data_IF_343546463201
#
_entry.id   IF_343546463201
#
_cell.length_a   1.000
_cell.length_b   1.000
_cell.length_c   1.000
_cell.angle_alpha   90.00
_cell.angle_beta   90.00
_cell.angle_gamma   90.00
#
_symmetry.space_group_name_H-M   'P 1'
#
loop_
_entity.id
_entity.type
_entity.pdbx_description
1 polymer ?
#
# COMPACT_ATOMS: atom_id res chain seq x y z
N UNK A 1 -0.26 -6.91 16.54
CA UNK A 1 -0.85 -6.62 15.26
C UNK A 1 -2.29 -6.48 15.03
N UNK A 2 -2.92 -5.31 14.19
CA UNK A 2 -4.12 -4.70 13.82
C UNK A 2 -3.87 -4.68 12.45
N UNK A 3 -5.17 -5.33 11.49
CA UNK A 3 -5.57 -4.92 10.47
C UNK A 3 -7.41 -4.56 10.38
N UNK A 4 -7.26 -3.62 9.16
CA UNK A 4 -8.26 -2.68 9.70
C UNK A 4 -8.72 -2.68 7.82
N UNK A 5 -9.79 -3.24 7.31
CA UNK A 5 -10.20 -3.00 6.17
C UNK A 5 -10.66 -1.48 5.98
N UNK A 6 -9.94 -0.63 5.64
CA UNK A 6 -10.58 1.06 5.18
C UNK A 6 -11.76 0.67 4.54
N UNK A 7 -12.02 0.40 3.25
CA UNK A 7 -12.70 0.34 2.31
C UNK A 7 -12.43 -1.04 1.31
N UNK A 8 -13.40 -1.93 0.96
CA UNK A 8 -13.56 -2.86 -0.17
C UNK A 8 -14.22 -2.90 -1.48
N UNK A 9 -14.22 -2.26 -2.37
CA UNK A 9 -15.58 -2.04 -3.21
C UNK A 9 -14.40 -1.77 -4.49
N UNK A 10 -15.53 -1.31 -5.74
CA UNK A 10 -15.09 -1.01 -6.71
C UNK A 10 -15.17 0.45 -7.12
N UNK A 11 -15.31 1.26 -5.72
CA UNK A 11 -15.15 2.56 -5.85
C UNK A 11 -13.83 2.67 -5.31
N UNK A 12 -13.38 1.96 -4.40
CA UNK A 12 -11.88 1.79 -3.92
C UNK A 12 -11.44 1.85 -3.01
N UNK A 13 -10.39 0.42 -3.05
CA UNK A 13 -9.62 -0.40 -1.51
C UNK A 13 -8.50 -0.04 -1.25
N UNK A 14 -8.42 0.23 0.22
CA UNK A 14 -7.26 0.28 1.30
C UNK A 14 -7.41 -0.46 2.16
N UNK A 15 -6.71 -0.87 2.54
CA UNK A 15 -6.35 -1.74 4.32
C UNK A 15 -5.37 -1.28 4.83
N UNK A 16 -5.87 -0.50 6.56
CA UNK A 16 -4.40 -0.38 7.23
C UNK A 16 -3.66 -1.36 8.21
N UNK A 17 -2.28 -1.27 8.16
CA UNK A 17 -2.40 -2.73 8.88
C UNK A 17 -0.87 -2.12 9.59
N UNK A 18 -1.10 -2.31 11.11
CA UNK A 18 0.06 -2.11 12.31
C UNK A 18 0.76 -3.11 12.11
N UNK A 19 2.47 -3.56 11.81
CA UNK A 19 3.01 -5.09 12.41
C UNK A 19 4.09 -4.24 12.47
N UNK A 20 4.80 -4.78 13.58
CA UNK A 20 6.26 -5.14 13.84
C UNK A 20 6.50 -3.30 14.09
N UNK A 21 6.20 -2.51 14.84
CA UNK A 21 5.78 -1.12 14.59
C UNK A 21 6.18 -0.35 13.49
N UNK A 22 5.41 -1.08 12.49
CA UNK A 22 5.18 -0.20 11.26
C UNK A 22 3.96 0.06 11.11
N UNK A 23 3.60 1.39 10.36
CA UNK A 23 1.79 1.25 9.87
C UNK A 23 1.75 1.69 8.50
N UNK A 24 1.30 0.79 7.80
CA UNK A 24 1.20 1.05 6.59
C UNK A 24 -0.14 0.55 5.95
N UNK A 25 -0.39 0.81 4.97
CA UNK A 25 -1.75 0.92 3.52
C UNK A 25 -1.30 -0.73 2.71
N UNK A 26 -1.83 -0.94 2.60
CA UNK A 26 -2.08 -1.86 1.02
C UNK A 26 -2.82 -1.11 0.38
N UNK A 27 -2.43 -0.49 -0.72
CA UNK A 27 -3.28 0.19 -1.37
C UNK A 27 -3.76 1.61 -0.62
N UNK A 28 -4.41 2.73 -1.58
CA UNK A 28 -4.52 3.50 -1.58
C UNK A 28 -5.61 3.86 -2.45
N UNK A 29 -6.73 3.28 -2.72
CA UNK A 29 -7.97 3.64 -3.76
C UNK A 29 -9.02 4.67 -3.64
N UNK A 30 -8.83 5.12 -2.21
CA UNK A 30 -10.31 6.23 -2.16
C UNK A 30 -9.45 7.37 -2.11
N UNK A 31 -10.15 8.55 -2.36
CA UNK A 31 -9.57 9.58 -1.96
C UNK A 31 -8.94 10.51 -0.76
N UNK A 32 -7.63 11.27 -1.15
CA UNK A 32 -6.51 11.77 -0.20
C UNK A 32 -7.31 11.57 1.39
N UNK A 33 -8.54 12.82 1.17
CA UNK A 33 -9.43 13.25 2.39
C UNK A 33 -9.57 12.04 3.04
N UNK A 34 -10.38 11.22 2.47
CA UNK A 34 -11.16 9.94 2.92
C UNK A 34 -10.52 9.29 3.91
N UNK A 35 -9.18 8.78 3.10
CA UNK A 35 -7.89 8.00 4.14
C UNK A 35 -7.73 8.77 5.05
N UNK A 36 -7.29 9.67 5.15
CA UNK A 36 -6.77 10.74 6.58
C UNK A 36 -7.70 10.94 7.29
N UNK A 37 -9.38 10.77 6.78
CA UNK A 37 -10.39 10.73 7.96
C UNK A 37 -10.62 9.48 8.20
N UNK A 38 -10.42 8.43 7.60
CA UNK A 38 -10.81 7.13 8.44
C UNK A 38 -9.66 6.53 9.03
N UNK A 39 -8.33 6.99 8.79
CA UNK A 39 -7.40 6.84 10.19
C UNK A 39 -6.84 7.64 11.16
N UNK A 40 -7.91 9.05 11.03
CA UNK A 40 -8.04 9.44 12.02
C UNK A 40 -8.88 8.91 13.26
N UNK A 41 -9.72 7.79 12.51
CA UNK A 41 -10.85 7.37 13.34
C UNK A 41 -10.64 6.70 14.12
N UNK A 42 -9.08 6.37 13.51
CA UNK A 42 -8.49 4.66 14.48
C UNK A 42 -7.58 5.34 15.35
N UNK A 43 -7.32 6.90 15.59
CA UNK A 43 -6.39 7.16 16.17
C UNK A 43 -4.68 7.37 15.39
N UNK A 44 -4.92 7.38 14.60
CA UNK A 44 -3.74 7.79 13.39
C UNK A 44 -3.62 8.73 12.61
N UNK A 45 -2.60 9.86 12.53
CA UNK A 45 -2.52 10.59 12.00
C UNK A 45 -1.40 10.22 10.01
N UNK A 46 -2.04 10.74 8.84
CA UNK A 46 -1.55 10.86 7.63
C UNK A 46 0.22 10.60 7.68
N UNK A 47 0.71 11.49 8.69
CA UNK A 47 2.44 11.26 8.21
C UNK A 47 2.33 10.08 9.71
N UNK A 48 1.96 9.52 10.27
CA UNK A 48 2.55 8.16 10.58
C UNK A 48 2.86 6.97 9.80
N UNK A 49 2.37 6.79 8.83
CA UNK A 49 2.78 5.77 8.31
C UNK A 49 3.94 5.99 7.34
N UNK A 50 4.20 4.44 7.65
CA UNK A 50 5.46 4.53 7.02
C UNK A 50 6.11 3.74 6.01
N UNK A 51 4.37 3.44 4.77
CA UNK A 51 4.94 3.11 3.61
C UNK A 51 3.37 2.95 2.98
N UNK A 52 3.18 2.60 1.68
CA UNK A 52 2.26 2.28 1.02
C UNK A 52 2.77 1.02 0.27
N UNK A 53 1.93 -0.25 -0.10
CA UNK A 53 2.25 -1.12 -0.85
C UNK A 53 1.25 -1.39 -2.08
N UNK A 54 1.47 -1.54 -2.90
CA UNK A 54 0.92 -1.37 -4.03
C UNK A 54 0.65 -2.54 -5.07
N UNK A 55 -0.98 -3.04 -4.90
CA UNK A 55 -0.90 -4.35 -5.86
C UNK A 55 -1.03 -4.36 -7.33
N UNK A 56 -1.65 -3.24 -7.60
CA UNK A 56 -1.80 -3.41 -8.86
C UNK A 56 -2.32 -2.14 -9.28
N UNK A 57 -2.31 -1.25 -10.54
CA UNK A 57 -2.39 0.21 -11.48
C UNK A 57 -3.73 0.50 -11.45
N UNK A 58 -4.96 -0.08 -11.25
CA UNK A 58 -6.01 0.26 -11.63
C UNK A 58 -6.30 1.44 -10.29
N UNK A 59 -7.69 2.64 -10.42
CA UNK A 59 -7.40 3.91 -9.85
C UNK A 59 -8.03 3.10 -8.45
N UNK A 60 -8.91 2.55 -8.52
CA UNK A 60 -9.66 1.91 -7.35
C UNK A 60 -8.38 1.23 -6.42
N UNK A 61 -7.30 0.82 -6.51
CA UNK A 61 -5.97 1.19 -5.50
C UNK A 61 -4.41 1.91 -5.86
N UNK A 62 -4.67 2.87 -6.34
CA UNK A 62 -3.77 4.10 -6.40
C UNK A 62 -4.14 5.27 -6.37
N UNK A 63 -5.44 5.36 -6.33
CA UNK A 63 -5.67 6.81 -6.81
C UNK A 63 -5.17 8.29 -5.25
N UNK A 64 -4.79 7.81 -4.27
CA UNK A 64 -4.12 8.90 -3.68
C UNK A 64 -3.14 8.23 -2.68
N UNK A 65 -1.66 7.24 -3.80
CA UNK A 65 -0.74 7.21 -3.14
C UNK A 65 0.21 8.55 -4.06
N UNK A 66 0.17 8.80 -4.94
CA UNK A 66 0.61 10.01 -5.46
C UNK A 66 0.64 11.50 -4.33
N UNK A 67 -0.31 11.32 -3.29
CA UNK A 67 -1.01 12.49 -3.08
C UNK A 67 0.37 12.45 -1.25
N UNK A 68 -0.43 10.73 -0.69
CA UNK A 68 0.76 10.56 0.19
C UNK A 68 2.58 11.13 0.07
N UNK A 69 2.55 10.55 -1.13
CA UNK A 69 4.11 10.49 -1.53
C UNK A 69 4.36 11.86 -1.47
N UNK A 70 3.94 12.76 -1.74
CA UNK A 70 4.05 14.08 -2.32
C UNK A 70 3.81 14.96 -1.21
N UNK A 71 2.78 14.87 -0.07
CA UNK A 71 2.46 15.37 0.76
C UNK A 71 3.51 15.34 2.15
N UNK A 72 3.29 13.74 2.26
CA UNK A 72 4.26 13.29 3.51
C UNK A 72 5.10 12.74 3.48
N UNK A 73 5.70 12.37 1.88
CA UNK A 73 7.02 11.09 1.40
C UNK A 73 6.93 10.35 1.86
N UNK A 74 5.55 9.61 2.06
CA UNK A 74 4.77 8.55 2.79
C UNK A 74 5.68 7.22 1.54
N UNK A 75 6.92 6.68 1.56
CA UNK A 75 7.39 5.46 0.99
C UNK A 75 6.59 4.93 -0.13
N UNK A 76 6.71 4.09 -0.80
CA UNK A 76 5.70 3.87 -2.00
C UNK A 76 6.67 2.40 -2.65
N UNK A 77 5.88 1.47 -2.20
CA UNK A 77 6.06 -0.20 -2.26
C UNK A 77 5.62 -0.74 -3.96
N UNK A 78 6.06 -0.86 -4.62
CA UNK A 78 5.11 -1.23 -5.95
C UNK A 78 6.19 -2.19 -7.07
N UNK A 79 5.38 -2.73 -7.76
CA UNK A 79 6.00 -3.94 -8.19
C UNK A 79 6.56 -3.21 -10.29
N UNK A 80 7.47 -3.03 -10.65
CA UNK A 80 7.87 -2.37 -11.93
C UNK A 80 7.10 -2.44 -13.02
N UNK A 81 6.21 -4.07 -12.89
CA UNK A 81 4.95 -3.35 -14.20
C UNK A 81 4.25 -2.71 -13.73
N UNK A 82 3.53 -2.49 -12.92
CA UNK A 82 2.82 -1.91 -11.81
C UNK A 82 2.91 -0.27 -12.30
N UNK A 83 4.26 -0.12 -11.40
CA UNK A 83 5.00 1.42 -11.90
C UNK A 83 4.65 1.82 -13.36
N UNK A 84 5.25 0.94 -14.19
CA UNK A 84 5.30 1.11 -15.60
C UNK A 84 3.54 1.46 -16.10
N UNK A 85 2.24 0.94 -15.69
CA UNK A 85 1.23 0.74 -15.63
C UNK A 85 0.48 2.21 -15.87
N UNK A 86 1.19 2.91 -14.22
CA UNK A 86 0.68 4.00 -13.04
C UNK A 86 0.85 5.44 -14.08
N UNK A 87 -0.73 6.01 -14.07
CA UNK A 87 -0.67 7.14 -15.14
C UNK A 87 0.61 8.04 -14.52
N UNK A 88 0.44 8.16 -13.48
CA UNK A 88 1.68 9.03 -12.92
C UNK A 88 2.47 8.61 -11.76
N UNK A 89 2.74 7.54 -12.50
CA UNK A 89 4.75 7.09 -12.02
C UNK A 89 5.71 8.29 -12.58
N UNK A 90 5.45 9.27 -12.71
CA UNK A 90 7.20 10.49 -13.00
C UNK A 90 6.71 11.38 -12.18
N UNK A 91 5.37 11.35 -11.05
CA UNK A 91 5.49 12.28 -10.08
C UNK A 91 5.73 11.61 -8.68
N UNK A 92 6.38 10.42 -9.18
CA UNK A 92 6.42 9.57 -7.69
C UNK A 92 7.69 9.86 -6.99
N UNK A 93 8.27 10.25 -6.13
CA UNK A 93 9.77 10.29 -5.43
C UNK A 93 10.49 9.41 -4.60
N UNK A 94 9.71 9.45 -3.83
CA UNK A 94 9.93 8.34 -3.20
C UNK A 94 9.56 7.02 -2.93
N UNK A 95 9.97 6.24 -3.94
CA UNK A 95 9.72 4.80 -4.27
C UNK A 95 10.21 3.75 -4.15
N UNK A 96 10.27 2.64 -4.30
CA UNK A 96 11.11 1.57 -4.54
C UNK A 96 10.83 -0.02 -5.28
N UNK A 97 10.81 -0.47 -6.44
CA UNK A 97 10.72 -2.02 -6.46
C UNK A 97 9.95 -2.89 -5.50
N UNK A 98 9.20 -3.68 -5.86
CA UNK A 98 8.91 -4.99 -4.70
C UNK A 98 9.59 -6.41 -5.63
N UNK A 99 10.09 -6.65 -6.81
CA UNK A 99 10.64 -7.47 -8.00
C UNK A 99 11.24 -8.41 -7.00
N UNK A 100 12.27 -7.34 -6.32
CA UNK A 100 13.53 -7.83 -5.52
C UNK A 100 13.79 -8.14 -4.54
N UNK A 101 12.52 -7.35 -3.53
CA UNK A 101 12.36 -7.39 -2.06
C UNK A 101 11.60 -8.65 -1.37
N UNK A 102 11.97 -8.97 -0.64
CA UNK A 102 11.25 -9.95 0.69
C UNK A 102 11.17 -9.55 1.98
N UNK A 103 11.78 -8.08 2.44
CA UNK A 103 11.25 -7.80 3.37
C UNK A 103 11.35 -6.25 3.40
N UNK A 104 10.09 -5.84 4.48
CA UNK A 104 10.31 -4.21 4.74
C UNK A 104 10.39 -3.70 6.20
N UNK A 105 11.19 -3.38 6.40
CA UNK A 105 11.25 -3.40 8.26
C UNK A 105 10.83 -4.17 8.96
N UNK A 106 11.68 -5.36 8.96
CA UNK A 106 11.80 -6.52 9.34
C UNK A 106 9.92 -7.12 9.26
N UNK A 107 9.42 -7.24 8.30
CA UNK A 107 8.30 -7.88 8.28
C UNK A 107 8.42 -8.79 7.10
N UNK A 108 8.49 -9.67 7.06
CA UNK A 108 8.94 -10.64 5.52
C UNK A 108 7.41 -10.92 4.84
N UNK A 109 7.71 -11.15 3.80
CA UNK A 109 6.43 -11.07 2.61
C UNK A 109 6.52 -11.71 1.12
N UNK A 110 5.57 -12.20 0.69
CA UNK A 110 5.58 -13.42 -0.09
C UNK A 110 4.55 -12.70 -1.60
N UNK A 111 5.05 -12.38 -2.46
CA UNK A 111 4.38 -11.80 -3.59
C UNK A 111 3.64 -13.08 -4.60
N UNK A 112 2.68 -12.88 -4.39
CA UNK A 112 1.65 -14.02 -4.99
C UNK A 112 1.24 -13.10 -6.70
N UNK A 113 1.53 -13.33 -7.87
CA UNK A 113 1.21 -12.91 -8.57
C UNK A 113 -0.31 -13.16 -9.10
N UNK A 114 -0.95 -11.87 -9.66
CA UNK A 114 -2.54 -12.12 -10.11
C UNK A 114 -2.92 -12.64 -11.53
N UNK A 115 -3.00 -13.61 -11.87
CA UNK A 115 -3.32 -14.64 -12.86
C UNK A 115 -4.56 -13.49 -13.91
N UNK A 116 -5.23 -13.08 -13.81
CA UNK A 116 -6.08 -12.19 -14.42
C UNK A 116 -5.65 -10.63 -14.61
N UNK A 117 -4.64 -10.56 -13.52
CA UNK A 117 -4.65 -8.87 -13.91
C UNK A 117 -2.79 -9.29 -14.17
N UNK A 118 -2.55 -7.72 -15.33
CA UNK A 118 -1.02 -8.09 -15.94
C UNK A 118 0.06 -8.02 -15.35
N UNK A 119 0.31 -7.28 -14.01
CA UNK A 119 1.26 -7.05 -13.66
C UNK A 119 1.11 -6.79 -11.81
N UNK A 120 0.09 -7.21 -10.98
CA UNK A 120 -0.62 -6.81 -9.99
C UNK A 120 0.07 -7.82 -8.94
N UNK A 121 -0.06 -8.10 -8.23
CA UNK A 121 0.59 -9.05 -6.68
C UNK A 121 -0.39 -8.95 -5.76
N UNK A 122 -0.68 -10.26 -4.85
CA UNK A 122 -1.08 -10.26 -3.77
C UNK A 122 0.02 -10.47 -3.14
N UNK A 123 -0.48 -10.14 -1.37
CA UNK A 123 0.56 -10.14 -0.65
C UNK A 123 0.13 -10.88 0.62
N UNK A 124 0.98 -12.20 0.99
CA UNK A 124 1.33 -13.10 2.47
C UNK A 124 2.23 -11.76 3.82
N UNK A 125 2.27 -11.24 4.19
CA UNK A 125 2.73 -10.81 5.35
C UNK A 125 3.26 -11.41 6.76
N UNK A 126 4.51 -11.96 6.71
CA UNK A 126 4.77 -12.56 8.08
C UNK A 126 5.46 -11.76 8.95
N UNK A 127 5.28 -11.55 10.47
CA UNK A 127 6.27 -11.39 11.70
C UNK A 127 5.76 -11.94 12.92
N UNK A 128 6.98 -12.54 13.32
CA UNK A 128 6.99 -13.25 14.56
C UNK A 128 5.77 -14.40 14.36
N UNK A 129 5.95 -15.09 13.93
CA UNK A 129 5.08 -16.31 13.30
C UNK A 129 3.53 -15.95 13.17
N UNK A 130 3.26 -14.65 12.63
CA UNK A 130 2.11 -14.05 12.39
C UNK A 130 1.99 -14.38 10.83
N UNK A 131 0.83 -14.25 10.40
CA UNK A 131 0.52 -13.83 9.04
C UNK A 131 -0.52 -13.12 8.45
N UNK A 132 -0.70 -12.37 8.12
CA UNK A 132 -1.71 -11.92 7.26
C UNK A 132 -2.05 -11.90 5.27
N UNK A 133 -2.43 -12.47 4.82
CA UNK A 133 -2.68 -12.30 3.36
C UNK A 133 -3.94 -11.11 2.81
#
# INVERSE_FOLDING_TARGET
>A
MKVVVLSSSSKGNSTYIEMNNSKFLIDAGLGFNDIKDKLFTLGVTADELDFIVVTHAHSDHVRSIHSFNRVYNTKIYIGENTYNEYNKKELLKNYEFLDNITEINGIKFDKIPISHDRSGFGFVFEHENKSIC
#
